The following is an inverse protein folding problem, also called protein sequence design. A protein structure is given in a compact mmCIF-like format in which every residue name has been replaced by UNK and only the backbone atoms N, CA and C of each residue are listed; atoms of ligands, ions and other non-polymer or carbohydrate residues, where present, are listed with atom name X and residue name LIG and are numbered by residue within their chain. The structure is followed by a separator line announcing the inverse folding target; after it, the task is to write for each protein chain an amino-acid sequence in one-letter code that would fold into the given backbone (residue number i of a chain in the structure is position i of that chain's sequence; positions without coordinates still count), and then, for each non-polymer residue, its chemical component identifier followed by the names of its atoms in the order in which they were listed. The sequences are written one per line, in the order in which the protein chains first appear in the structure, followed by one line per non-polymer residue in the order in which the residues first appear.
data_IF_933473033139
#
_entry.id   IF_933473033139
#
_cell.length_a   1.000
_cell.length_b   1.000
_cell.length_c   1.000
_cell.angle_alpha   90.00
_cell.angle_beta   90.00
_cell.angle_gamma   90.00
#
_symmetry.space_group_name_H-M   'P 1'
#
loop_
_entity.id
_entity.type
_entity.pdbx_description
1 polymer ?
#
# COMPACT_ATOMS: atom_id res chain seq x y z
N UNK A 1 -16.74 54.84 4.43
CA UNK A 1 -15.36 55.00 4.86
C UNK A 1 -14.27 54.53 4.16
N UNK A 2 -13.81 55.40 2.99
CA UNK A 2 -12.63 55.77 2.80
C UNK A 2 -11.31 54.86 2.28
N UNK A 3 -11.13 54.77 1.17
CA UNK A 3 -9.49 54.03 0.70
C UNK A 3 -8.41 54.97 1.42
N UNK A 4 -7.24 54.62 1.03
CA UNK A 4 -6.63 54.88 -0.10
C UNK A 4 -5.89 54.10 -0.74
N UNK A 5 -5.94 54.25 -2.00
CA UNK A 5 -4.78 54.95 -2.95
C UNK A 5 -3.28 54.46 -2.98
N UNK A 6 -2.35 53.70 -4.19
CA UNK A 6 -1.73 53.47 -4.55
C UNK A 6 -0.02 54.07 -3.86
N UNK A 7 0.38 53.33 -4.57
CA UNK A 7 2.07 53.11 -4.72
C UNK A 7 2.67 51.98 -5.80
N UNK A 8 2.81 52.45 -6.99
CA UNK A 8 3.95 52.89 -7.78
C UNK A 8 5.40 51.41 -7.78
N UNK A 9 5.42 51.09 -8.94
CA UNK A 9 6.90 50.88 -8.89
C UNK A 9 7.80 49.88 -8.47
N UNK A 10 7.99 48.55 -9.48
CA UNK A 10 9.37 48.08 -9.58
C UNK A 10 9.35 47.30 -10.67
N UNK A 11 9.60 48.00 -12.22
CA UNK A 11 10.15 47.57 -13.00
C UNK A 11 11.31 46.57 -12.99
N UNK A 12 11.40 45.20 -12.77
CA UNK A 12 12.28 43.97 -12.46
C UNK A 12 13.14 43.25 -14.06
N UNK A 13 13.81 44.52 -14.77
CA UNK A 13 14.42 43.60 -16.09
C UNK A 13 15.14 42.79 -15.65
N UNK A 14 14.44 41.43 -16.09
CA UNK A 14 15.08 40.05 -15.92
C UNK A 14 15.92 40.13 -17.52
N UNK A 15 17.31 40.42 -17.13
CA UNK A 15 18.13 39.77 -17.81
C UNK A 15 17.90 38.51 -19.13
N UNK A 16 17.51 38.58 -20.42
CA UNK A 16 17.87 37.52 -21.23
C UNK A 16 19.30 36.98 -21.42
N UNK A 17 19.61 35.99 -20.53
CA UNK A 17 20.67 35.34 -20.33
C UNK A 17 20.20 34.25 -21.28
N UNK A 18 21.24 34.25 -22.67
CA UNK A 18 21.44 33.42 -23.66
C UNK A 18 22.05 32.21 -23.29
N UNK A 19 22.04 31.14 -23.04
CA UNK A 19 22.54 30.10 -23.19
C UNK A 19 22.30 28.96 -23.81
N UNK A 20 23.34 28.97 -25.55
CA UNK A 20 23.69 27.83 -25.91
C UNK A 20 22.86 26.63 -26.00
N UNK A 21 22.09 26.79 -27.14
CA UNK A 21 21.43 25.42 -27.98
C UNK A 21 22.72 24.54 -27.98
N UNK A 22 23.23 23.58 -27.64
CA UNK A 22 24.31 22.62 -28.16
C UNK A 22 23.85 21.53 -29.47
N UNK A 23 24.68 22.28 -29.96
CA UNK A 23 24.47 21.49 -31.74
C UNK A 23 24.25 20.56 -31.96
N UNK A 24 23.12 19.99 -32.62
CA UNK A 24 22.65 18.76 -32.64
C UNK A 24 23.64 18.19 -33.36
N UNK A 25 23.91 16.49 -33.08
CA UNK A 25 24.05 15.82 -33.47
C UNK A 25 24.29 15.43 -35.08
N UNK A 26 24.63 16.28 -36.09
CA UNK A 26 24.80 15.53 -37.63
C UNK A 26 25.08 13.87 -37.59
N UNK A 27 23.95 13.04 -37.47
CA UNK A 27 24.13 11.52 -38.37
C UNK A 27 23.48 11.84 -39.73
N UNK A 28 24.06 11.36 -40.45
CA UNK A 28 23.59 11.10 -41.79
C UNK A 28 22.53 9.89 -41.68
N UNK A 29 22.04 10.39 -42.91
CA UNK A 29 20.85 9.40 -42.58
C UNK A 29 20.95 8.07 -43.36
N UNK A 30 20.37 6.74 -42.74
CA UNK A 30 21.09 5.74 -43.14
C UNK A 30 20.56 5.46 -44.41
N UNK A 31 21.81 4.75 -45.27
CA UNK A 31 22.06 4.66 -45.88
C UNK A 31 20.99 3.56 -46.59
N UNK A 32 20.03 3.95 -47.83
CA UNK A 32 18.70 3.13 -48.18
C UNK A 32 19.44 1.82 -48.18
N UNK A 33 18.91 0.64 -47.85
CA UNK A 33 19.51 -0.67 -48.05
C UNK A 33 18.79 -1.03 -49.70
N UNK A 34 19.62 -1.01 -49.85
CA UNK A 34 18.96 -1.29 -52.02
C UNK A 34 18.26 -3.10 -51.49
N UNK A 35 16.67 -2.53 -51.65
CA UNK A 35 15.62 -3.37 -51.63
C UNK A 35 16.13 -3.87 -52.97
N UNK A 36 16.44 -5.29 -52.88
CA UNK A 36 16.83 -6.21 -54.09
C UNK A 36 15.15 -6.36 -54.07
N UNK A 37 15.03 -5.98 -55.49
CA UNK A 37 14.16 -6.78 -56.42
C UNK A 37 13.91 -7.89 -56.85
N UNK A 38 13.47 -9.06 -55.55
CA UNK A 38 13.39 -10.68 -56.28
C UNK A 38 12.85 -10.49 -56.87
N UNK A 39 12.83 -10.45 -58.70
CA UNK A 39 12.01 -11.02 -59.36
C UNK A 39 11.66 -12.43 -59.09
N UNK A 40 10.44 -12.58 -58.92
CA UNK A 40 9.60 -13.84 -58.73
C UNK A 40 9.17 -14.44 -60.32
N UNK A 41 10.01 -14.49 -61.21
CA UNK A 41 10.00 -15.52 -62.12
C UNK A 41 9.21 -17.02 -61.69
N UNK A 42 8.01 -17.11 -61.16
CA UNK A 42 7.02 -18.58 -61.80
C UNK A 42 6.06 -17.79 -62.73
N UNK A 43 5.79 -18.53 -63.22
CA UNK A 43 4.94 -18.15 -64.47
C UNK A 43 4.59 -20.00 -64.84
N UNK A 44 3.37 -20.76 -64.54
CA UNK A 44 3.15 -22.33 -64.51
C UNK A 44 3.20 -22.46 -66.48
N UNK A 45 4.34 -23.47 -66.41
CA UNK A 45 4.37 -23.77 -67.92
C UNK A 45 2.92 -24.72 -68.43
N UNK A 46 1.98 -23.85 -68.71
CA UNK A 46 0.51 -23.97 -69.16
C UNK A 46 0.84 -24.32 -70.56
N UNK A 47 0.81 -25.12 -71.38
CA UNK A 47 0.95 -25.87 -72.85
C UNK A 47 0.80 -25.17 -73.98
N UNK A 48 1.02 -23.48 -74.27
CA UNK A 48 0.22 -22.69 -75.28
C UNK A 48 0.65 -23.13 -76.72
N UNK A 49 -0.34 -23.35 -77.36
CA UNK A 49 -0.31 -23.54 -78.65
C UNK A 49 0.25 -22.10 -79.64
N UNK A 50 1.48 -22.79 -80.17
CA UNK A 50 2.20 -21.20 -80.58
C UNK A 50 1.65 -20.29 -82.16
N UNK A 51 0.79 -19.38 -81.99
CA UNK A 51 0.01 -18.56 -82.77
C UNK A 51 0.76 -18.27 -83.70
N UNK A 52 0.90 -19.10 -85.20
CA UNK A 52 1.23 -18.46 -86.71
C UNK A 52 2.23 -17.34 -86.80
N UNK A 53 3.53 -17.16 -86.31
CA UNK A 53 4.23 -15.67 -86.76
C UNK A 53 3.70 -15.55 -88.20
N UNK A 54 2.92 -14.21 -88.08
CA UNK A 54 2.63 -13.38 -89.31
C UNK A 54 3.85 -12.31 -88.94
N UNK A 55 4.31 -11.89 -90.55
CA UNK A 55 5.45 -11.38 -90.61
C UNK A 55 5.08 -10.33 -90.63
N UNK A 56 5.54 -9.28 -89.66
CA UNK A 56 5.27 -7.52 -89.58
C UNK A 56 5.45 -6.60 -90.48
N UNK A 57 6.38 -7.36 -91.30
CA UNK A 57 7.16 -6.28 -92.46
C UNK A 57 6.26 -5.82 -93.34
N UNK A 58 4.59 -5.66 -93.23
CA UNK A 58 3.97 -5.42 -94.55
C UNK A 58 3.00 -4.11 -93.85
N UNK A 59 3.29 -3.94 -92.50
CA UNK A 59 2.98 -2.43 -91.97
C UNK A 59 4.00 -1.61 -91.65
N UNK A 60 4.81 -1.10 -92.78
CA UNK A 60 5.67 0.08 -92.47
C UNK A 60 4.31 1.45 -93.15
N UNK A 61 4.08 2.33 -92.17
CA UNK A 61 3.25 3.17 -92.95
C UNK A 61 4.62 4.49 -93.07
N UNK A 62 4.93 4.20 -94.21
CA UNK A 62 6.21 5.55 -94.31
C UNK A 62 5.40 7.10 -94.49
N UNK A 63 6.32 7.93 -93.29
CA UNK A 63 5.29 8.79 -93.02
C UNK A 63 4.83 10.38 -94.29
N UNK A 64 5.36 9.42 -96.05
CA UNK A 64 4.76 10.02 -97.09
C UNK A 64 3.69 9.38 -97.40
N UNK A 65 3.46 7.95 -97.34
CA UNK A 65 2.70 6.97 -98.41
C UNK A 65 1.52 7.00 -98.03
N UNK A 66 0.74 7.26 -99.40
CA UNK A 66 -0.58 7.67 -98.78
C UNK A 66 -1.06 6.42 -98.92
N UNK A 67 -1.90 6.16 -97.82
CA UNK A 67 -2.51 5.24 -97.43
C UNK A 67 -3.53 4.32 -98.61
N UNK A 68 -2.69 3.04 -99.26
CA UNK A 68 -3.01 2.48 -100.21
C UNK A 68 -4.68 2.14 -100.05
N UNK A 69 -5.38 2.22 -101.12
CA UNK A 69 -6.55 2.14 -101.08
C UNK A 69 -7.10 0.68 -101.31
N UNK A 70 -8.72 0.65 -100.01
CA UNK A 70 -9.00 -0.70 -99.55
C UNK A 70 -9.16 -1.96 -100.83
N UNK A 71 -8.84 -3.06 -100.37
CA UNK A 71 -8.66 -4.16 -101.19
C UNK A 71 -10.11 -4.40 -101.71
N UNK A 72 -10.33 -4.73 -103.08
CA UNK A 72 -11.98 -4.64 -103.61
C UNK A 72 -12.33 -5.91 -102.40
N UNK A 73 -11.91 -6.68 -102.11
CA UNK A 73 -12.56 -8.00 -100.90
C UNK A 73 -12.80 -7.14 -99.94
N UNK A 74 -11.45 -6.51 -99.32
CA UNK A 74 -12.58 -5.39 -98.35
C UNK A 74 -13.56 -4.68 -98.23
N UNK A 75 -13.79 -3.96 -99.52
CA UNK A 75 -14.94 -3.37 -99.99
C UNK A 75 -16.24 -3.90 -99.91
N UNK A 76 -15.79 -4.79 -100.44
CA UNK A 76 -17.33 -5.96 -100.96
C UNK A 76 -17.69 -6.45 -99.26
N UNK A 77 -16.82 -6.67 -98.69
CA UNK A 77 -16.92 -7.07 -97.70
C UNK A 77 -17.80 -6.24 -96.43
N UNK A 78 -17.07 -4.90 -96.66
CA UNK A 78 -17.55 -3.67 -96.09
C UNK A 78 -18.90 -3.30 -96.18
N UNK A 79 -19.09 -3.20 -97.92
CA UNK A 79 -20.59 -3.46 -97.91
C UNK A 79 -21.71 -4.21 -96.97
N UNK A 80 -21.13 -5.39 -97.19
CA UNK A 80 -21.77 -6.97 -97.25
C UNK A 80 -22.78 -6.68 -95.15
N UNK A 81 -21.24 -6.00 -94.66
CA UNK A 81 -21.30 -6.29 -93.04
C UNK A 81 -22.05 -4.92 -92.84
N UNK A 82 -21.32 -3.70 -93.00
CA UNK A 82 -21.63 -2.63 -92.50
C UNK A 82 -22.71 -1.83 -93.35
N UNK A 83 -22.91 -2.06 -94.56
CA UNK A 83 -23.75 -1.45 -95.63
C UNK A 83 -22.86 -0.11 -96.22
N UNK A 84 -23.72 0.66 -97.48
CA UNK A 84 -22.92 1.22 -98.44
C UNK A 84 -22.29 2.88 -97.58
N UNK A 85 -23.03 3.23 -96.72
CA UNK A 85 -22.84 4.03 -96.42
C UNK A 85 -22.02 4.74 -94.86
N UNK A 86 -22.47 3.37 -93.80
CA UNK A 86 -21.31 2.89 -92.65
C UNK A 86 -19.70 2.59 -93.45
N UNK A 87 -19.31 1.75 -94.46
CA UNK A 87 -18.22 1.57 -95.17
C UNK A 87 -17.31 2.73 -95.75
N UNK A 88 -18.47 4.10 -96.01
CA UNK A 88 -17.72 4.90 -96.59
C UNK A 88 -16.84 5.49 -94.83
N UNK A 89 -17.79 5.77 -93.92
CA UNK A 89 -17.43 6.02 -92.80
C UNK A 89 -16.40 5.46 -91.85
N UNK A 90 -16.48 4.01 -92.00
CA UNK A 90 -15.67 3.05 -91.40
C UNK A 90 -14.28 2.97 -92.29
N UNK A 91 -14.11 3.94 -93.80
CA UNK A 91 -12.76 4.10 -94.56
C UNK A 91 -12.15 5.45 -93.67
N UNK A 92 -13.15 6.79 -93.52
CA UNK A 92 -12.70 7.31 -93.22
C UNK A 92 -11.97 7.33 -92.10
N UNK A 93 -12.55 6.36 -90.64
CA UNK A 93 -12.56 6.22 -89.68
C UNK A 93 -10.63 5.66 -89.36
N UNK A 94 -10.53 4.46 -90.52
CA UNK A 94 -9.46 3.98 -90.98
C UNK A 94 -8.44 4.76 -91.10
N UNK A 95 -8.91 5.63 -91.93
CA UNK A 95 -7.82 6.26 -92.52
C UNK A 95 -7.28 7.50 -91.25
N UNK A 96 -8.09 7.62 -90.57
CA UNK A 96 -7.88 8.66 -89.65
C UNK A 96 -6.95 8.07 -88.08
N UNK A 97 -7.29 6.70 -88.60
CA UNK A 97 -6.64 6.03 -87.13
C UNK A 97 -5.48 5.46 -87.64
N UNK A 98 -5.00 5.25 -88.76
CA UNK A 98 -3.60 4.87 -89.62
C UNK A 98 -3.17 6.12 -89.73
N UNK A 99 -3.17 7.52 -89.99
CA UNK A 99 -3.06 8.58 -89.57
C UNK A 99 -2.04 9.21 -88.43
N UNK A 100 -3.01 8.25 -87.28
CA UNK A 100 -2.82 8.77 -85.75
C UNK A 100 -1.56 8.23 -85.51
N UNK A 101 -1.81 6.69 -85.81
CA UNK A 101 -0.51 5.51 -85.58
C UNK A 101 0.48 6.09 -86.52
N UNK A 102 0.72 6.60 -87.08
CA UNK A 102 1.71 6.61 -88.17
C UNK A 102 2.33 8.17 -87.59
N UNK A 103 1.70 9.15 -86.87
CA UNK A 103 1.87 10.69 -85.78
C UNK A 103 2.82 10.05 -84.90
N UNK A 104 2.15 8.82 -83.97
CA UNK A 104 2.38 8.97 -83.47
C UNK A 104 3.89 8.02 -83.20
N UNK A 105 4.43 7.21 -84.12
CA UNK A 105 5.46 6.35 -84.48
C UNK A 105 6.31 7.37 -84.68
N UNK A 106 6.47 8.56 -85.49
CA UNK A 106 7.12 9.44 -85.96
C UNK A 106 7.80 11.06 -84.17
N UNK A 107 6.90 10.69 -83.49
CA UNK A 107 6.62 11.30 -82.18
C UNK A 107 7.29 10.97 -81.19
N UNK A 108 7.48 9.21 -81.34
CA UNK A 108 8.51 8.70 -80.70
C UNK A 108 9.55 8.52 -81.28
N UNK A 109 10.21 8.68 -82.24
CA UNK A 109 11.25 8.39 -83.15
C UNK A 109 11.57 7.12 -83.27
N UNK A 110 10.68 6.65 -83.02
CA UNK A 110 10.90 4.42 -82.96
C UNK A 110 10.12 3.75 -84.58
N UNK A 111 11.29 3.65 -85.20
CA UNK A 111 10.30 2.88 -86.37
C UNK A 111 10.11 1.63 -86.13
N UNK A 112 10.49 0.83 -85.34
CA UNK A 112 10.65 -0.31 -84.65
C UNK A 112 9.33 -0.49 -84.56
N UNK A 113 8.40 0.61 -84.00
CA UNK A 113 6.81 -0.07 -82.69
C UNK A 113 5.88 0.19 -84.10
N UNK A 114 5.56 -1.02 -84.47
CA UNK A 114 4.35 -1.71 -85.04
C UNK A 114 3.58 -2.28 -83.78
N UNK A 115 1.66 -1.64 -84.35
CA UNK A 115 0.72 -2.13 -83.28
C UNK A 115 0.45 -3.77 -83.37
N UNK A 116 0.73 -4.33 -82.64
CA UNK A 116 0.65 -5.64 -82.34
C UNK A 116 -0.86 -6.10 -82.29
N UNK A 117 -1.60 -5.06 -81.90
CA UNK A 117 -2.82 -5.38 -81.97
C UNK A 117 -3.49 -3.83 -81.34
N UNK A 118 -5.27 -4.08 -82.34
CA UNK A 118 -5.92 -3.22 -82.37
C UNK A 118 -7.02 -3.59 -80.81
N UNK A 119 -7.33 -2.68 -79.91
CA UNK A 119 -8.20 -2.95 -79.10
C UNK A 119 -9.71 -2.11 -78.90
N UNK A 120 -10.58 -2.10 -79.45
CA UNK A 120 -11.58 -1.36 -79.20
C UNK A 120 -12.50 -1.34 -77.86
N UNK A 121 -12.85 -0.02 -78.05
CA UNK A 121 -13.41 0.43 -76.16
C UNK A 121 -14.61 1.34 -76.92
N UNK A 122 -15.61 1.20 -75.73
CA UNK A 122 -16.90 2.19 -75.58
C UNK A 122 -17.93 2.04 -76.75
N UNK A 123 -18.82 2.62 -76.57
CA UNK A 123 -20.49 1.98 -77.02
C UNK A 123 -20.09 2.22 -78.99
N UNK A 124 -19.02 2.78 -79.66
CA UNK A 124 -19.36 2.94 -81.10
C UNK A 124 -18.76 1.84 -81.15
N UNK A 125 -17.73 0.91 -80.79
CA UNK A 125 -17.27 -0.48 -80.82
C UNK A 125 -18.16 -1.52 -81.13
N UNK A 126 -19.55 -1.05 -80.61
CA UNK A 126 -20.56 -2.52 -81.04
C UNK A 126 -21.24 -2.52 -82.33
N UNK A 127 -20.73 -1.53 -83.17
CA UNK A 127 -20.95 -1.23 -84.68
C UNK A 127 -20.89 -2.66 -85.13
N UNK A 128 -22.00 -3.45 -85.78
CA UNK A 128 -21.89 -4.48 -85.89
C UNK A 128 -20.96 -4.41 -87.39
N UNK A 129 -19.90 -5.93 -87.19
CA UNK A 129 -19.05 -6.04 -88.53
C UNK A 129 -17.82 -4.79 -88.56
N UNK A 130 -17.74 -3.89 -87.82
CA UNK A 130 -16.59 -3.04 -87.45
C UNK A 130 -15.11 -3.70 -87.18
N UNK A 131 -15.58 -4.55 -86.15
CA UNK A 131 -14.58 -5.20 -85.95
C UNK A 131 -13.48 -6.26 -87.46
N UNK A 132 -14.61 -6.85 -87.75
CA UNK A 132 -13.93 -8.09 -89.23
C UNK A 132 -13.45 -6.73 -89.90
N UNK A 133 -14.02 -5.71 -90.42
CA UNK A 133 -13.89 -4.76 -91.21
C UNK A 133 -12.43 -3.87 -90.88
N UNK A 134 -12.08 -3.74 -89.88
CA UNK A 134 -10.30 -3.55 -88.96
C UNK A 134 -9.56 -4.36 -89.11
N UNK A 135 -10.13 -5.03 -88.68
CA UNK A 135 -9.32 -6.58 -88.87
C UNK A 135 -8.26 -7.13 -90.03
N UNK A 136 -9.96 -6.84 -91.32
CA UNK A 136 -9.23 -7.38 -92.95
C UNK A 136 -8.41 -6.33 -93.40
N UNK A 137 -8.98 -4.79 -92.74
CA UNK A 137 -7.73 -3.72 -93.37
C UNK A 137 -6.74 -3.17 -93.13
N UNK A 138 -6.76 -3.54 -91.22
CA UNK A 138 -5.73 -3.33 -90.66
C UNK A 138 -4.33 -4.53 -90.53
N UNK A 139 -4.69 -6.01 -91.25
CA UNK A 139 -4.41 -7.48 -90.81
C UNK A 139 -3.79 -7.62 -89.43
N UNK A 140 -4.21 -6.53 -88.78
CA UNK A 140 -3.62 -7.26 -87.00
C UNK A 140 -5.62 -7.66 -86.73
N UNK A 141 -5.04 -8.36 -85.20
CA UNK A 141 -6.12 -9.23 -84.56
C UNK A 141 -6.95 -7.83 -83.85
N UNK A 142 -8.20 -7.70 -84.20
CA UNK A 142 -8.64 -6.45 -83.74
C UNK A 142 -9.89 -7.25 -82.22
N UNK A 143 -9.94 -7.00 -81.02
CA UNK A 143 -10.75 -7.60 -79.94
C UNK A 143 -11.31 -6.44 -79.04
N UNK A 144 -12.29 -6.63 -79.07
CA UNK A 144 -12.75 -5.31 -77.79
C UNK A 144 -12.18 -5.23 -75.98
N UNK A 145 -12.05 -4.73 -75.43
CA UNK A 145 -11.40 -4.15 -74.72
C UNK A 145 -12.08 -5.64 -73.04
N UNK A 146 -11.51 -6.58 -72.89
CA UNK A 146 -11.72 -7.21 -71.91
C UNK A 146 -11.29 -6.53 -70.34
N UNK A 147 -12.03 -5.23 -69.87
CA UNK A 147 -11.58 -4.30 -68.98
C UNK A 147 -11.70 -5.51 -67.52
N UNK A 148 -12.11 -6.46 -67.51
CA UNK A 148 -12.42 -7.72 -65.86
C UNK A 148 -12.18 -8.49 -66.08
N UNK A 149 -10.81 -9.24 -66.31
CA UNK A 149 -10.37 -10.64 -66.55
C UNK A 149 -9.88 -11.20 -65.28
N UNK A 150 -9.78 -9.86 -64.41
CA UNK A 150 -9.52 -10.54 -63.01
C UNK A 150 -10.51 -9.69 -62.05
N UNK A 151 -10.84 -8.92 -62.36
CA UNK A 151 -12.55 -8.70 -61.17
C UNK A 151 -13.54 -9.31 -60.98
N UNK A 152 -13.54 -9.78 -59.85
CA UNK A 152 -14.47 -10.40 -59.09
C UNK A 152 -16.01 -9.70 -59.07
N UNK A 153 -16.90 -10.42 -59.39
CA UNK A 153 -18.42 -9.69 -59.32
C UNK A 153 -19.40 -9.97 -60.12
N UNK A 154 -20.97 -9.41 -60.31
CA UNK A 154 -21.54 -9.55 -61.06
C UNK A 154 -21.24 -8.30 -61.75
N UNK A 155 -20.92 -8.10 -63.14
CA UNK A 155 -20.19 -7.45 -64.11
C UNK A 155 -21.55 -7.12 -64.96
N UNK A 156 -21.56 -5.53 -65.44
CA UNK A 156 -22.17 -5.04 -66.56
C UNK A 156 -21.78 -5.73 -67.43
N UNK A 157 -22.50 -6.58 -68.60
CA UNK A 157 -22.24 -6.44 -69.88
C UNK A 157 -22.99 -5.81 -70.89
N UNK A 158 -22.52 -4.93 -71.77
CA UNK A 158 -21.10 -5.65 -72.58
C UNK A 158 -20.12 -4.85 -71.83
N UNK A 159 -18.97 -5.64 -71.60
CA UNK A 159 -17.67 -4.53 -70.36
C UNK A 159 -17.40 -3.67 -71.12
N UNK A 160 -17.55 -3.81 -72.40
CA UNK A 160 -15.96 -2.23 -73.27
C UNK A 160 -16.92 -1.04 -72.74
N UNK A 161 -18.14 -0.95 -72.54
CA UNK A 161 -18.64 -0.03 -72.76
C UNK A 161 -18.32 0.80 -71.60
N UNK A 162 -17.89 0.48 -69.98
CA UNK A 162 -17.63 0.97 -68.80
C UNK A 162 -15.70 0.53 -68.55
N UNK A 163 -15.31 0.11 -69.95
CA UNK A 163 -13.88 0.56 -69.32
C UNK A 163 -13.00 1.66 -68.18
N UNK A 164 -13.45 2.97 -68.76
CA UNK A 164 -13.11 4.57 -68.81
C UNK A 164 -13.58 4.65 -66.87
N UNK A 165 -15.09 3.86 -66.65
CA UNK A 165 -15.67 3.99 -65.52
C UNK A 165 -14.78 3.03 -64.16
N UNK A 166 -14.39 1.63 -65.16
CA UNK A 166 -13.21 1.03 -64.32
C UNK A 166 -12.12 1.59 -64.18
N UNK A 167 -11.66 1.89 -65.33
CA UNK A 167 -10.16 2.90 -65.34
C UNK A 167 -10.14 3.87 -63.79
N UNK A 168 -11.07 4.64 -64.18
CA UNK A 168 -11.00 5.25 -62.74
C UNK A 168 -11.47 5.14 -61.31
N UNK A 169 -12.35 3.95 -60.94
CA UNK A 169 -12.36 3.25 -60.04
C UNK A 169 -10.58 2.57 -59.59
N UNK A 170 -10.28 2.03 -60.98
CA UNK A 170 -8.82 1.28 -60.19
C UNK A 170 -7.99 2.31 -59.84
N UNK A 171 -7.85 3.90 -60.51
CA UNK A 171 -7.17 4.21 -60.01
C UNK A 171 -7.35 4.93 -58.74
N UNK A 172 -7.78 4.22 -57.87
CA UNK A 172 -7.66 4.67 -56.29
C UNK A 172 -6.93 3.14 -56.09
N UNK A 173 -6.36 2.56 -56.34
CA UNK A 173 -5.80 1.24 -55.93
C UNK A 173 -4.30 1.47 -55.40
N UNK A 174 -3.69 1.14 -54.84
CA UNK A 174 -2.31 1.43 -53.74
C UNK A 174 -1.30 1.25 -55.27
N UNK A 175 -1.22 0.60 -56.16
CA UNK A 175 -0.15 0.26 -57.07
C UNK A 175 -0.73 1.30 -58.24
N UNK A 176 -1.97 2.02 -58.48
CA UNK A 176 -2.35 2.63 -59.95
C UNK A 176 -1.61 3.59 -59.36
N UNK A 177 -1.01 4.19 -61.33
CA UNK A 177 -0.61 5.77 -61.25
C UNK A 177 -1.76 7.25 -60.85
N UNK A 178 -1.93 7.73 -59.92
CA UNK A 178 -2.89 8.62 -59.80
C UNK A 178 -2.62 10.03 -60.23
N UNK A 179 -3.04 10.42 -60.90
CA UNK A 179 -3.01 11.63 -61.31
C UNK A 179 -4.47 12.59 -60.65
N UNK A 180 -3.97 13.11 -59.84
CA UNK A 180 -4.70 14.27 -59.29
C UNK A 180 -5.07 15.53 -59.58
N UNK A 181 -5.87 15.93 -59.93
CA UNK A 181 -6.27 17.30 -60.68
C UNK A 181 -6.82 18.49 -59.53
N UNK A 182 -6.99 17.81 -58.21
CA UNK A 182 -7.00 18.86 -57.11
C UNK A 182 -6.56 19.76 -56.98
N UNK A 183 -6.55 21.09 -56.42
CA UNK A 183 -5.70 22.04 -56.13
C UNK A 183 -4.86 21.62 -54.62
N UNK A 184 -3.33 22.17 -54.93
CA UNK A 184 -2.69 21.76 -53.59
C UNK A 184 -3.42 22.21 -52.59
N UNK A 185 -3.94 23.15 -52.49
CA UNK A 185 -3.89 23.76 -51.29
C UNK A 185 -5.27 22.97 -50.36
N UNK A 186 -6.24 22.14 -51.31
CA UNK A 186 -7.43 21.71 -50.70
C UNK A 186 -6.97 19.77 -50.14
N UNK A 187 -5.99 19.23 -51.06
CA UNK A 187 -5.00 18.13 -50.55
C UNK A 187 -4.15 18.81 -49.13
N UNK A 188 -3.28 19.70 -49.23
CA UNK A 188 -2.57 20.15 -48.09
C UNK A 188 -3.77 20.22 -46.84
N UNK A 189 -4.85 20.84 -46.96
CA UNK A 189 -5.95 20.96 -45.80
C UNK A 189 -6.59 19.68 -45.97
N UNK A 190 -6.93 18.47 -46.19
CA UNK A 190 -7.16 16.77 -46.06
C UNK A 190 -6.00 16.90 -45.48
N UNK A 191 -4.69 16.37 -45.90
CA UNK A 191 -3.91 15.96 -45.23
C UNK A 191 -3.38 16.40 -43.53
N UNK A 192 -3.50 17.92 -44.02
CA UNK A 192 -3.61 18.73 -42.31
C UNK A 192 -4.35 17.76 -41.19
N UNK A 193 -6.24 17.65 -41.82
CA UNK A 193 -6.97 17.29 -40.85
C UNK A 193 -6.83 15.88 -40.69
N UNK A 194 -6.19 15.03 -41.50
CA UNK A 194 -6.39 13.61 -41.29
C UNK A 194 -5.20 13.00 -40.39
N UNK A 195 -3.97 13.68 -40.89
CA UNK A 195 -2.87 13.16 -40.30
C UNK A 195 -2.43 14.04 -39.07
N UNK A 196 -2.38 15.94 -38.97
CA UNK A 196 -1.51 16.43 -38.80
C UNK A 196 -1.87 16.95 -37.52
N UNK A 197 -3.45 17.39 -37.58
CA UNK A 197 -3.96 17.69 -36.05
C UNK A 197 -4.20 16.86 -35.10
N UNK A 198 -3.80 15.16 -34.93
CA UNK A 198 -4.01 14.60 -34.62
C UNK A 198 -2.65 14.48 -33.23
N UNK A 199 -1.24 14.36 -33.32
CA UNK A 199 -0.08 14.70 -33.20
C UNK A 199 -0.26 16.48 -32.03
N UNK A 200 -0.59 17.22 -32.85
CA UNK A 200 -0.92 18.78 -32.15
C UNK A 200 -2.00 18.46 -30.74
N UNK A 201 -2.97 17.72 -31.13
CA UNK A 201 -3.55 17.80 -29.87
C UNK A 201 -3.11 16.27 -28.95
N UNK A 202 -2.57 15.61 -29.40
CA UNK A 202 -1.62 14.95 -28.22
C UNK A 202 -0.87 15.49 -27.25
N UNK A 203 0.05 16.18 -28.07
CA UNK A 203 1.09 17.00 -27.49
C UNK A 203 0.15 18.09 -26.35
N UNK A 204 -0.76 18.89 -26.74
CA UNK A 204 -1.18 19.86 -26.33
C UNK A 204 -2.25 18.63 -25.05
N UNK A 205 -2.86 17.68 -24.95
CA UNK A 205 -2.92 16.80 -23.96
C UNK A 205 -2.01 16.48 -22.88
N UNK A 206 -0.86 16.08 -23.18
CA UNK A 206 0.32 16.02 -22.31
C UNK A 206 0.82 17.03 -21.60
N UNK A 207 0.90 18.35 -22.02
CA UNK A 207 1.40 19.94 -21.15
C UNK A 207 0.41 20.01 -20.21
N UNK A 208 -1.19 19.83 -20.67
CA UNK A 208 -2.10 19.91 -19.96
C UNK A 208 -2.53 18.67 -18.55
N UNK A 209 -2.15 17.19 -19.12
CA UNK A 209 -1.91 16.63 -18.02
C UNK A 209 -0.91 16.91 -17.25
N UNK A 210 0.51 17.52 -17.41
CA UNK A 210 1.58 17.69 -16.61
C UNK A 210 1.27 18.51 -15.98
N UNK A 211 0.77 19.84 -16.39
CA UNK A 211 0.03 20.90 -15.52
C UNK A 211 -0.71 20.45 -14.52
N UNK A 212 -1.66 19.75 -14.49
CA UNK A 212 -2.31 19.38 -13.83
C UNK A 212 -1.79 18.12 -12.93
N UNK A 213 -1.23 17.45 -13.13
CA UNK A 213 -0.06 16.69 -12.16
C UNK A 213 0.68 17.68 -11.43
N UNK A 214 1.24 18.40 -12.26
CA UNK A 214 1.88 19.88 -11.25
C UNK A 214 1.37 19.97 -9.92
N UNK A 215 0.46 20.43 -9.99
CA UNK A 215 -0.63 20.99 -9.30
C UNK A 215 -1.18 20.15 -8.47
N UNK A 216 -1.38 19.16 -8.63
CA UNK A 216 -1.72 17.80 -7.63
C UNK A 216 -0.75 18.00 -6.31
N UNK A 217 0.68 17.59 -7.05
CA UNK A 217 1.96 17.57 -6.15
C UNK A 217 1.84 18.40 -5.33
N UNK A 218 1.44 19.95 -5.92
CA UNK A 218 1.73 21.05 -4.97
C UNK A 218 0.94 21.16 -3.92
N UNK A 219 -0.65 20.76 -4.36
CA UNK A 219 -1.44 20.82 -3.09
C UNK A 219 -0.99 19.54 -1.90
N UNK A 220 -0.23 18.44 -2.29
CA UNK A 220 -0.63 17.46 -1.84
C UNK A 220 0.65 17.74 -0.41
N UNK A 221 1.46 18.83 -0.77
CA UNK A 221 2.64 18.86 0.21
C UNK A 221 1.70 20.15 1.32
N UNK A 222 0.98 20.69 1.01
CA UNK A 222 0.36 21.71 2.50
C UNK A 222 -0.29 20.59 3.12
N UNK A 223 -1.09 20.02 2.71
CA UNK A 223 -1.84 18.77 3.37
C UNK A 223 -0.64 17.99 4.06
N UNK A 224 0.41 17.60 3.43
CA UNK A 224 1.37 16.67 4.35
C UNK A 224 1.73 17.71 5.44
N UNK A 225 1.89 18.57 4.87
CA UNK A 225 2.79 19.64 6.45
C UNK A 225 1.45 19.24 7.57
N UNK A 226 0.05 20.02 7.46
CA UNK A 226 -0.98 19.96 8.01
C UNK A 226 -0.74 18.74 8.79
N UNK A 227 -1.08 17.68 8.19
CA UNK A 227 -1.07 15.99 9.01
C UNK A 227 0.28 15.73 10.22
N UNK A 228 1.58 16.65 9.34
CA UNK A 228 2.51 16.13 10.40
C UNK A 228 2.38 16.97 11.42
N UNK A 229 2.25 18.34 11.24
CA UNK A 229 2.52 19.23 12.44
C UNK A 229 0.77 18.88 13.26
N UNK A 230 0.05 18.11 12.72
CA UNK A 230 -1.25 17.49 14.18
C UNK A 230 -0.71 16.27 14.66
N UNK A 231 -0.08 15.62 13.87
CA UNK A 231 0.59 14.62 14.55
C UNK A 231 1.81 14.65 15.38
N UNK A 232 2.33 15.83 15.55
CA UNK A 232 2.74 16.28 16.49
C UNK A 232 2.14 16.58 17.57
N UNK A 233 1.07 17.60 17.63
CA UNK A 233 0.75 17.64 18.19
C UNK A 233 0.00 17.25 19.03
N UNK A 234 -0.56 16.25 18.12
CA UNK A 234 -1.02 14.75 19.57
C UNK A 234 -0.16 13.84 20.34
N UNK A 235 1.27 13.89 19.26
CA UNK A 235 1.97 13.53 20.57
C UNK A 235 2.52 14.34 21.49
N UNK A 236 2.64 15.49 21.62
CA UNK A 236 2.62 16.16 22.48
C UNK A 236 1.70 16.08 23.53
N UNK A 237 0.50 15.85 23.29
CA UNK A 237 -0.73 15.89 23.98
C UNK A 237 -0.60 14.60 25.01
N UNK A 238 -0.16 13.24 24.31
CA UNK A 238 -0.30 12.36 24.21
C UNK A 238 0.79 12.15 25.77
N UNK A 239 2.46 13.05 25.35
CA UNK A 239 3.56 12.93 26.57
C UNK A 239 3.16 13.55 27.59
N UNK A 240 2.61 14.40 27.20
CA UNK A 240 1.14 15.42 28.75
C UNK A 240 1.35 14.25 29.39
N UNK A 241 0.18 13.72 29.11
CA UNK A 241 -1.10 13.17 29.35
C UNK A 241 -0.10 11.77 30.31
N UNK A 242 0.93 11.28 30.05
CA UNK A 242 1.50 10.01 30.27
C UNK A 242 2.26 10.41 31.35
N UNK A 243 2.94 11.43 31.66
CA UNK A 243 3.72 12.11 32.48
C UNK A 243 2.68 12.69 33.87
N UNK A 244 1.32 12.89 33.44
CA UNK A 244 0.13 13.34 34.21
C UNK A 244 0.05 11.94 35.04
N UNK A 245 -0.13 10.51 34.19
CA UNK A 245 -0.52 9.63 34.62
C UNK A 245 0.71 9.00 35.55
N UNK A 246 1.66 9.46 35.18
CA UNK A 246 3.25 8.77 35.91
C UNK A 246 2.78 9.67 37.77
N UNK A 247 2.40 11.02 37.45
CA UNK A 247 2.88 11.90 38.68
C UNK A 247 1.99 11.28 39.43
N UNK A 248 0.50 11.04 39.36
CA UNK A 248 -0.82 10.50 39.44
C UNK A 248 -0.54 8.74 40.25
N UNK A 249 0.21 8.17 39.69
CA UNK A 249 0.46 6.87 40.28
C UNK A 249 1.66 6.99 41.45
N UNK A 250 2.49 8.36 40.95
CA UNK A 250 3.61 8.52 42.67
C UNK A 250 3.03 8.40 43.61
N UNK A 251 1.97 9.91 43.48
CA UNK A 251 0.54 10.69 44.48
C UNK A 251 0.09 9.37 45.22
N UNK A 252 -0.24 8.22 44.68
CA UNK A 252 -1.31 6.70 45.34
C UNK A 252 -0.31 6.23 45.77
N UNK A 253 1.32 5.98 45.34
CA UNK A 253 2.12 5.42 45.87
C UNK A 253 2.47 5.94 47.31
N UNK A 254 2.47 7.23 47.09
CA UNK A 254 2.79 8.24 48.90
C UNK A 254 1.68 7.69 49.12
N UNK A 255 0.35 7.75 49.14
CA UNK A 255 -0.93 7.73 49.91
C UNK A 255 -1.03 6.63 50.42
N UNK A 256 -0.19 5.78 50.21
CA UNK A 256 -0.99 4.13 50.18
C UNK A 256 0.32 3.79 51.25
N UNK A 257 1.40 4.44 51.35
CA UNK A 257 2.88 4.18 52.67
C UNK A 257 2.05 5.40 53.59
N UNK A 258 1.61 6.59 53.60
CA UNK A 258 1.03 7.40 54.66
C UNK A 258 -0.25 6.49 55.00
N UNK A 259 -1.32 5.44 54.37
CA UNK A 259 -2.14 4.63 54.60
C UNK A 259 -1.49 4.10 55.40
N UNK A 260 -0.87 3.33 54.84
CA UNK A 260 -0.26 1.55 55.60
C UNK A 260 0.50 2.61 57.10
N UNK A 261 1.28 3.42 56.96
CA UNK A 261 2.02 3.99 58.37
C UNK A 261 0.90 4.26 59.21
N UNK A 262 -0.18 4.98 59.01
CA UNK A 262 -1.34 5.27 59.96
C UNK A 262 -2.02 3.49 60.29
N UNK A 263 -2.45 3.00 59.25
CA UNK A 263 -3.33 1.83 59.47
C UNK A 263 -2.36 0.79 60.37
N UNK A 264 -0.61 0.78 60.42
CA UNK A 264 -0.07 -0.05 61.08
C UNK A 264 0.25 0.37 62.72
N UNK A 265 -0.17 2.33 62.94
CA UNK A 265 0.25 2.49 63.98
C UNK A 265 -1.24 2.15 64.62
N UNK A 266 -2.58 2.06 64.51
CA UNK A 266 -3.88 2.21 65.03
C UNK A 266 -4.41 0.88 65.15
N UNK A 267 -4.01 -0.10 64.33
CA UNK A 267 -3.88 -1.35 64.80
C UNK A 267 -2.99 -2.16 65.84
N UNK A 268 -1.89 -1.03 66.14
CA UNK A 268 -0.63 -1.83 67.03
C UNK A 268 -1.22 -1.11 68.52
N UNK A 269 -1.60 0.15 68.30
CA UNK A 269 -2.55 0.63 69.70
C UNK A 269 -3.58 -0.41 69.95
N UNK A 270 -4.97 -0.58 68.42
CA UNK A 270 -5.55 -1.28 69.43
C UNK A 270 -5.20 -2.62 69.69
N UNK A 271 -3.85 -3.50 69.50
CA UNK A 271 -3.94 -4.72 69.51
C UNK A 271 -3.43 -4.40 70.87
N UNK A 272 -2.40 -3.68 71.37
CA UNK A 272 -1.46 -3.81 72.81
C UNK A 272 -2.80 -3.31 73.50
N UNK A 273 -4.36 -2.50 73.41
CA UNK A 273 -4.96 -2.62 74.57
C UNK A 273 -6.05 -4.48 74.68
N UNK A 274 -5.79 -4.92 74.08
CA UNK A 274 -6.32 -6.45 73.73
C UNK A 274 -5.35 -7.40 73.99
N UNK A 275 -4.24 -7.27 74.28
CA UNK A 275 -3.22 -7.91 75.25
C UNK A 275 -2.54 -7.46 76.58
N UNK A 276 -3.28 -6.41 77.34
CA UNK A 276 -3.42 -5.44 78.12
C UNK A 276 -4.68 -6.30 78.92
N UNK A 277 -5.41 -6.06 78.09
CA UNK A 277 -7.00 -6.37 78.05
C UNK A 277 -7.15 -8.35 78.42
N UNK A 278 -6.21 -8.85 77.70
CA UNK A 278 -6.27 -10.48 77.99
C UNK A 278 -5.36 -11.02 79.23
N UNK A 279 -3.83 -10.23 79.42
CA UNK A 279 -3.55 -10.61 80.18
C UNK A 279 -3.94 -10.21 81.43
N UNK A 280 -4.88 -9.19 81.86
CA UNK A 280 -5.67 -8.61 83.24
C UNK A 280 -6.96 -9.73 82.95
N UNK A 281 -7.73 -10.12 82.49
CA UNK A 281 -8.58 -11.38 82.28
C UNK A 281 -7.52 -12.53 82.68
N UNK A 282 -6.65 -12.75 82.49
CA UNK A 282 -5.77 -14.00 82.96
C UNK A 282 -5.02 -13.73 84.48
N UNK A 283 -4.94 -12.68 84.44
CA UNK A 283 -4.37 -12.11 85.89
C UNK A 283 -4.77 -13.26 87.61
N UNK A 284 -6.53 -12.85 87.40
CA UNK A 284 -6.84 -14.06 88.68
C UNK A 284 -6.67 -15.47 88.82
N UNK A 285 -6.44 -16.12 87.64
CA UNK A 285 -5.84 -17.40 87.61
C UNK A 285 -4.60 -17.78 87.78
N UNK A 286 -3.40 -16.61 87.64
CA UNK A 286 -2.23 -16.61 87.10
C UNK A 286 -2.00 -15.39 88.17
N UNK A 287 -1.98 -15.42 89.88
CA UNK A 287 -1.68 -14.66 90.92
C UNK A 287 0.03 -14.45 90.95
N UNK A 288 0.13 -15.72 90.71
CA UNK A 288 2.20 -15.69 90.84
C UNK A 288 3.18 -14.73 89.76
N UNK A 289 2.12 -14.64 88.48
CA UNK A 289 3.00 -13.47 87.55
C UNK A 289 2.59 -11.93 87.50
N UNK A 290 3.82 -11.23 87.80
CA UNK A 290 4.05 -10.08 87.53
C UNK A 290 4.44 -9.45 86.41
N UNK A 291 3.51 -8.79 85.35
CA UNK A 291 4.28 -8.14 84.14
C UNK A 291 5.01 -7.24 84.41
N UNK A 292 6.08 -6.91 84.30
CA UNK A 292 6.69 -5.65 84.80
C UNK A 292 7.00 -4.67 83.61
N UNK A 293 7.21 -5.26 82.43
CA UNK A 293 7.62 -4.21 81.04
C UNK A 293 6.96 -5.20 79.67
N UNK A 294 6.35 -3.78 79.28
CA UNK A 294 5.07 -4.29 78.10
C UNK A 294 5.98 -3.45 76.81
N UNK A 295 6.95 -4.10 76.34
CA UNK A 295 7.29 -3.69 75.01
C UNK A 295 6.77 -3.63 73.84
N UNK A 296 6.47 -3.21 72.79
CA UNK A 296 6.06 -3.01 71.68
C UNK A 296 6.86 -3.05 70.49
N UNK A 297 7.43 -3.99 69.82
CA UNK A 297 8.10 -3.81 68.78
C UNK A 297 7.68 -3.67 67.15
N UNK A 298 7.75 -2.62 66.73
CA UNK A 298 7.59 -2.68 65.25
C UNK A 298 7.61 -3.70 64.45
N UNK A 299 7.00 -3.96 63.13
CA UNK A 299 7.53 -5.16 62.33
C UNK A 299 9.03 -4.45 61.71
N UNK A 300 9.34 -5.72 61.65
CA UNK A 300 10.84 -5.33 61.18
C UNK A 300 10.67 -5.18 59.54
N UNK A 301 10.69 -3.79 59.55
CA UNK A 301 10.55 -3.07 57.67
C UNK A 301 11.50 -4.12 56.87
N UNK A 302 10.44 -4.57 55.97
CA UNK A 302 11.26 -5.78 55.42
C UNK A 302 12.37 -5.30 54.53
N UNK A 303 13.56 -5.44 55.04
CA UNK A 303 14.54 -4.68 54.67
C UNK A 303 14.09 -4.61 52.86
N UNK A 304 14.28 -3.69 52.51
CA UNK A 304 13.90 -3.44 50.72
C UNK A 304 14.96 -4.58 50.52
N UNK A 305 14.38 -5.80 49.56
CA UNK A 305 15.75 -6.54 48.87
C UNK A 305 16.48 -5.99 47.66
N UNK A 306 17.65 -5.28 48.77
CA UNK A 306 18.13 -4.92 47.16
C UNK A 306 19.06 -5.61 46.63
N UNK A 307 18.81 -5.58 45.39
CA UNK A 307 19.29 -6.40 44.22
C UNK A 307 18.72 -7.69 43.85
N UNK A 308 18.42 -7.86 43.43
CA UNK A 308 17.93 -8.89 42.05
C UNK A 308 16.70 -8.64 40.94
N UNK A 309 18.05 -8.01 40.03
CA UNK A 309 17.74 -7.96 38.37
C UNK A 309 17.21 -8.78 37.83
N UNK A 310 16.04 -9.15 38.66
CA UNK A 310 15.23 -10.28 37.62
C UNK A 310 14.11 -9.77 37.23
N UNK A 311 13.95 -9.48 36.28
CA UNK A 311 12.46 -8.93 35.24
C UNK A 311 11.17 -9.91 35.90
N UNK A 312 10.65 -9.99 36.92
CA UNK A 312 8.93 -10.98 37.18
C UNK A 312 8.51 -10.06 36.99
N UNK A 313 7.64 -9.95 36.11
CA UNK A 313 6.32 -9.03 35.65
C UNK A 313 5.67 -9.36 37.28
N UNK A 314 5.13 -8.05 37.62
CA UNK A 314 4.16 -7.69 38.68
C UNK A 314 2.94 -8.11 38.51
N UNK A 315 3.02 -9.33 39.14
CA UNK A 315 1.68 -9.82 39.59
C UNK A 315 0.89 -9.13 40.60
N UNK A 316 -0.20 -8.61 40.27
CA UNK A 316 -0.80 -7.44 40.44
C UNK A 316 -0.86 -7.57 42.21
N UNK A 317 -0.59 -6.99 42.88
CA UNK A 317 -0.02 -6.77 44.08
C UNK A 317 -1.55 -5.98 44.62
N UNK A 318 -2.51 -6.92 44.76
CA UNK A 318 -4.05 -6.65 45.13
C UNK A 318 -4.22 -6.86 47.20
N UNK A 319 -3.18 -7.43 47.58
CA UNK A 319 -3.19 -7.37 49.10
C UNK A 319 -2.55 -6.43 49.44
N UNK A 320 -2.98 -5.45 50.21
CA UNK A 320 -2.11 -4.30 50.87
C UNK A 320 -2.21 -5.37 52.24
N UNK A 321 -0.92 -6.18 52.92
CA UNK A 321 -1.11 -6.48 54.27
C UNK A 321 -0.19 -5.60 54.51
N UNK A 322 -1.03 -5.74 55.84
CA UNK A 322 -0.47 -4.48 57.14
C UNK A 322 0.24 -5.75 57.85
N UNK A 323 1.56 -5.62 58.23
CA UNK A 323 2.12 -6.04 59.55
C UNK A 323 2.42 -5.68 60.58
N UNK A 324 1.32 -5.83 61.57
CA UNK A 324 1.20 -5.75 62.76
C UNK A 324 2.16 -5.37 63.92
N UNK A 325 3.49 -6.53 63.72
CA UNK A 325 5.02 -6.44 64.72
C UNK A 325 4.18 -7.30 65.60
N UNK A 326 5.16 -7.05 66.84
CA UNK A 326 5.41 -7.73 68.14
C UNK A 326 5.20 -7.10 69.35
N UNK A 327 4.30 -8.27 70.54
CA UNK A 327 4.66 -7.23 71.28
C UNK A 327 5.37 -8.17 72.28
N UNK A 328 6.48 -7.72 73.50
CA UNK A 328 7.09 -8.48 74.21
C UNK A 328 6.71 -8.05 75.46
N UNK A 329 6.16 -8.79 76.22
CA UNK A 329 5.62 -9.11 77.61
C UNK A 329 7.29 -9.35 78.51
N UNK A 330 7.44 -8.49 79.30
CA UNK A 330 8.46 -9.17 81.04
C UNK A 330 7.97 -9.06 81.89
N UNK A 331 8.29 -10.07 82.60
CA UNK A 331 7.71 -10.13 84.37
C UNK A 331 8.16 -10.63 84.85
N UNK A 332 7.57 -10.99 86.26
CA UNK A 332 8.91 -11.83 87.02
C UNK A 332 7.81 -12.65 87.53
N UNK A 333 7.18 -13.93 87.93
CA UNK A 333 6.82 -15.17 88.53
C UNK A 333 7.36 -15.72 89.65
N UNK A 334 6.52 -15.88 90.67
CA UNK A 334 7.42 -15.86 91.83
C UNK A 334 6.14 -17.16 92.96
N UNK A 335 6.43 -18.70 92.62
CA UNK A 335 5.84 -19.55 92.61
C UNK A 335 5.70 -19.44 94.49
N UNK A 336 4.87 -19.77 95.22
CA UNK A 336 4.62 -20.21 96.86
C UNK A 336 5.37 -21.28 97.10
N UNK A 337 5.54 -22.16 96.53
CA UNK A 337 6.15 -23.65 96.42
C UNK A 337 7.25 -23.68 95.40
N UNK A 338 8.47 -24.88 96.05
CA UNK A 338 9.31 -24.80 95.31
C UNK A 338 8.64 -25.80 93.75
N UNK A 339 8.14 -25.49 92.84
CA UNK A 339 8.13 -26.46 91.68
C UNK A 339 9.32 -26.59 90.53
N UNK A 340 9.02 -27.75 90.60
CA UNK A 340 10.49 -28.72 89.34
C UNK A 340 10.36 -27.95 88.11
N UNK A 341 11.55 -28.13 87.47
CA UNK A 341 11.27 -27.31 86.03
C UNK A 341 10.37 -27.62 85.07
N UNK A 342 9.90 -28.85 85.08
CA UNK A 342 8.77 -29.38 84.35
C UNK A 342 7.51 -28.82 84.62
N UNK A 343 6.87 -28.55 85.95
CA UNK A 343 5.69 -28.11 86.54
C UNK A 343 5.83 -26.26 85.70
N UNK A 344 7.06 -26.06 85.99
CA UNK A 344 6.96 -24.37 85.72
C UNK A 344 7.16 -24.37 84.06
N UNK A 345 7.57 -25.24 83.31
CA UNK A 345 7.27 -25.13 81.82
C UNK A 345 6.30 -25.38 81.19
N UNK A 346 5.22 -26.49 82.15
CA UNK A 346 3.95 -26.66 81.60
C UNK A 346 2.91 -25.76 81.90
N UNK A 347 3.04 -24.57 83.06
CA UNK A 347 2.87 -23.60 83.33
C UNK A 347 3.00 -22.13 82.55
N UNK A 348 3.79 -22.07 82.24
CA UNK A 348 3.90 -21.11 80.63
C UNK A 348 3.42 -21.50 79.67
N UNK A 349 3.64 -22.38 79.48
CA UNK A 349 2.86 -23.58 78.43
C UNK A 349 1.33 -23.23 78.06
N UNK A 350 1.08 -23.69 79.94
CA UNK A 350 -0.44 -23.32 79.41
C UNK A 350 -0.94 -21.95 79.54
N UNK A 351 -0.01 -20.97 80.10
CA UNK A 351 -0.35 -19.59 80.12
C UNK A 351 -0.24 -18.76 78.40
N UNK A 352 0.71 -19.11 77.83
CA UNK A 352 1.15 -18.80 76.67
C UNK A 352 -0.11 -19.25 75.28
N UNK A 353 -0.39 -20.67 75.71
CA UNK A 353 -1.74 -21.21 75.20
C UNK A 353 -3.20 -20.65 75.21
N UNK A 354 -3.35 -20.05 76.73
CA UNK A 354 -4.36 -19.21 76.89
C UNK A 354 -4.19 -17.96 76.54
N UNK A 355 -3.28 -17.47 76.18
CA UNK A 355 -3.25 -15.98 75.67
C UNK A 355 -3.00 -16.43 74.17
N UNK A 356 -2.67 -17.40 73.67
CA UNK A 356 -2.76 -17.56 72.07
C UNK A 356 -4.54 -17.97 71.74
N UNK A 357 -4.80 -18.37 72.73
CA UNK A 357 -6.19 -19.05 72.51
C UNK A 357 -7.13 -17.54 72.84
N UNK A 358 -6.76 -16.79 73.25
CA UNK A 358 -7.71 -15.52 73.31
C UNK A 358 -8.08 -14.97 72.39
N UNK A 359 -9.33 -14.34 72.36
CA UNK A 359 -9.90 -13.79 70.66
C UNK A 359 -10.06 -12.49 70.74
N UNK A 360 -10.02 -11.82 69.92
CA UNK A 360 -10.70 -9.95 70.02
C UNK A 360 -11.98 -10.08 69.92
N UNK A 361 -12.07 -9.79 70.80
CA UNK A 361 -13.60 -9.54 71.25
C UNK A 361 -14.58 -10.47 70.94
N UNK A 362 -16.23 -10.03 70.23
CA UNK A 362 -17.29 -10.91 69.98
C UNK A 362 -16.68 -11.76 68.32
N UNK A 363 -15.98 -10.85 67.45
CA UNK A 363 -15.49 -11.58 66.56
C UNK A 363 -14.78 -13.12 66.26
N UNK A 364 -14.79 -13.70 67.44
CA UNK A 364 -13.89 -14.91 67.21
C UNK A 364 -12.38 -14.96 66.96
N UNK A 365 -11.93 -13.73 66.42
CA UNK A 365 -10.47 -13.85 65.66
C UNK A 365 -9.37 -13.87 66.33
N UNK A 366 -8.06 -14.76 66.25
CA UNK A 366 -7.36 -15.06 66.93
C UNK A 366 -6.81 -13.99 66.51
N UNK A 367 -6.09 -13.39 68.74
CA UNK A 367 -5.13 -11.75 67.95
C UNK A 367 -3.69 -12.20 67.21
N UNK A 368 -3.00 -13.77 68.02
CA UNK A 368 -2.13 -13.56 67.40
C UNK A 368 -1.91 -15.08 66.36
N UNK A 369 -0.68 -14.87 65.54
CA UNK A 369 -0.44 -15.71 64.78
C UNK A 369 0.75 -17.13 66.03
N UNK A 370 -0.26 -18.56 65.61
CA UNK A 370 0.62 -19.36 66.50
C UNK A 370 2.17 -20.17 66.01
N UNK A 371 2.20 -19.70 64.52
CA UNK A 371 3.76 -19.59 64.22
C UNK A 371 4.60 -19.57 64.45
N UNK A 372 4.69 -17.73 65.23
CA UNK A 372 5.63 -17.22 65.35
C UNK A 372 5.49 -16.88 67.07
N UNK A 373 5.31 -17.92 67.80
CA UNK A 373 6.17 -17.51 69.02
C UNK A 373 7.54 -17.68 69.24
N UNK A 374 8.34 -16.38 69.40
CA UNK A 374 9.46 -16.38 68.62
C UNK A 374 10.72 -16.82 69.86
N UNK A 375 10.45 -16.84 71.01
CA UNK A 375 11.22 -16.99 72.11
C UNK A 375 10.20 -17.56 73.28
N UNK A 376 10.18 -18.09 74.21
CA UNK A 376 9.99 -18.10 75.71
C UNK A 376 11.58 -18.62 76.37
N UNK A 377 12.42 -17.41 76.53
CA UNK A 377 13.66 -16.94 77.36
C UNK A 377 13.42 -17.36 78.95
N UNK A 378 13.21 -18.27 79.50
CA UNK A 378 13.19 -18.38 80.86
C UNK A 378 15.10 -18.25 80.85
N UNK A 379 15.48 -17.02 81.19
CA UNK A 379 16.55 -16.41 81.54
C UNK A 379 17.01 -17.47 82.69
N UNK A 380 17.39 -18.51 82.84
CA UNK A 380 18.04 -19.54 83.52
C UNK A 380 19.54 -18.99 83.34
N UNK A 381 20.20 -18.81 84.85
CA UNK A 381 21.72 -17.76 84.96
C UNK A 381 22.81 -18.78 85.39
N UNK A 382 22.87 -19.25 83.90
CA UNK A 382 23.60 -20.32 83.95
C UNK A 382 24.97 -19.23 83.71
N UNK A 383 26.29 -19.03 84.43
CA UNK A 383 27.26 -18.47 84.69
C UNK A 383 28.11 -18.91 83.47
N UNK A 384 27.28 -18.85 82.05
CA UNK A 384 27.93 -19.07 81.09
C UNK A 384 29.72 -18.29 81.34
N UNK A 385 30.71 -18.75 81.84
CA UNK A 385 31.90 -18.37 81.01
C UNK A 385 32.20 -18.03 80.04
N UNK A 386 32.49 -16.61 79.46
CA UNK A 386 32.40 -16.64 78.22
C UNK A 386 33.68 -17.20 77.15
N UNK A 387 32.93 -17.44 75.86
CA UNK A 387 33.92 -18.29 75.21
C UNK A 387 34.12 -17.04 74.12
N UNK A 388 35.56 -16.42 73.76
CA UNK A 388 35.21 -15.62 73.20
C UNK A 388 35.84 -15.82 71.31
N UNK A 389 34.94 -15.71 70.62
CA UNK A 389 34.84 -16.15 68.98
C UNK A 389 33.86 -15.74 68.37
N UNK A 390 34.05 -14.92 67.68
CA UNK A 390 32.91 -14.77 65.93
C UNK A 390 31.55 -14.23 66.04
N UNK A 391 31.61 -13.16 65.53
CA UNK A 391 30.69 -12.27 64.55
C UNK A 391 28.87 -12.12 64.95
N UNK A 392 29.21 -10.87 65.00
CA UNK A 392 27.72 -10.17 64.80
C UNK A 392 26.35 -10.89 65.82
N UNK A 393 26.10 -10.83 67.58
CA UNK A 393 25.08 -11.20 67.95
C UNK A 393 24.29 -9.74 67.99
N UNK A 394 22.96 -9.88 68.04
CA UNK A 394 22.32 -9.20 68.75
C UNK A 394 22.04 -8.42 70.19
N UNK A 395 22.27 -7.12 70.29
CA UNK A 395 22.35 -6.93 71.76
C UNK A 395 21.79 -7.47 72.91
N UNK A 396 22.29 -8.44 73.57
CA UNK A 396 21.85 -9.26 74.69
C UNK A 396 21.05 -8.48 75.83
N UNK A 397 20.13 -8.21 76.07
CA UNK A 397 19.52 -7.46 77.38
C UNK A 397 20.75 -7.67 78.30
N UNK A 398 20.38 -6.49 78.78
CA UNK A 398 21.09 -5.90 80.05
C UNK A 398 20.36 -6.95 81.24
N UNK A 399 20.86 -7.66 81.65
CA UNK A 399 20.01 -9.01 82.76
C UNK A 399 20.79 -7.98 83.67
N UNK A 400 19.64 -7.33 84.76
CA UNK A 400 19.46 -6.58 85.70
C UNK A 400 19.60 -7.65 87.32
N UNK A 401 20.95 -7.70 87.56
CA UNK A 401 21.51 -8.61 88.34
C UNK A 401 20.64 -8.24 89.70
N UNK A 402 19.67 -8.73 90.08
CA UNK A 402 19.09 -8.79 91.38
C UNK A 402 18.31 -9.71 91.33
N UNK A 403 17.81 -10.97 91.68
CA UNK A 403 17.23 -12.04 92.19
C UNK A 403 16.82 -11.99 93.54
N UNK A 404 16.46 -10.33 93.63
CA UNK A 404 15.96 -10.58 95.64
C UNK A 404 15.25 -11.21 96.22
N UNK A 405 14.04 -11.74 95.62
CA UNK A 405 13.13 -12.10 96.02
C UNK A 405 12.77 -13.78 95.78
N UNK A 406 13.57 -14.46 95.08
CA UNK A 406 12.68 -15.71 94.70
C UNK A 406 12.04 -15.50 93.47
N UNK A 407 12.05 -14.61 92.76
CA UNK A 407 11.01 -14.18 91.62
C UNK A 407 12.19 -14.88 90.06
N UNK A 408 11.68 -15.03 88.91
CA UNK A 408 12.34 -15.67 87.76
C UNK A 408 11.95 -14.23 86.89
N UNK A 409 12.70 -14.24 86.30
CA UNK A 409 12.33 -13.00 84.97
C UNK A 409 12.12 -14.13 84.12
N UNK A 410 10.66 -13.59 83.11
CA UNK A 410 10.33 -14.29 82.51
C UNK A 410 10.10 -13.26 81.21
N UNK A 411 10.26 -13.51 79.80
CA UNK A 411 10.14 -13.13 78.71
C UNK A 411 9.64 -13.68 77.56
N UNK A 412 7.98 -13.27 77.01
CA UNK A 412 7.86 -13.53 75.83
C UNK A 412 7.37 -12.68 75.19
N UNK A 413 7.68 -13.15 73.63
CA UNK A 413 7.10 -12.40 72.39
C UNK A 413 5.47 -12.91 71.59
N UNK A 414 5.30 -12.63 71.10
CA UNK A 414 3.94 -12.34 71.06
C UNK A 414 3.61 -11.74 69.52
N UNK A 415 3.86 -12.40 68.47
CA UNK A 415 3.37 -11.83 66.85
C UNK A 415 2.45 -11.30 66.69
N UNK A 416 1.48 -10.58 66.20
CA UNK A 416 0.04 -10.40 65.41
C UNK A 416 -0.05 -10.73 64.10
N UNK A 417 -1.01 -11.29 63.94
CA UNK A 417 -1.05 -12.06 62.61
C UNK A 417 -1.17 -10.96 61.48
N UNK A 418 -0.12 -10.98 60.47
CA UNK A 418 -0.63 -9.64 59.18
C UNK A 418 -1.84 -9.83 58.97
N UNK A 419 -3.13 -8.58 59.14
CA UNK A 419 -3.91 -8.09 58.23
C UNK A 419 -3.89 -7.71 57.24
N UNK A 420 -4.95 -8.20 55.89
CA UNK A 420 -5.20 -7.05 54.95
C UNK A 420 -5.90 -6.19 55.10
N UNK A 421 -5.53 -5.39 54.29
CA UNK A 421 -6.07 -3.72 54.81
C UNK A 421 -7.88 -3.66 54.42
N UNK A 422 -7.98 -4.22 53.01
CA UNK A 422 -9.21 -4.77 53.05
C UNK A 422 -10.11 -5.83 53.47
N UNK A 423 -9.89 -6.73 54.91
CA UNK A 423 -10.47 -6.68 55.41
C UNK A 423 -10.73 -5.96 56.89
N UNK A 424 -10.05 -4.95 57.49
CA UNK A 424 -10.04 -4.27 58.08
C UNK A 424 -10.92 -3.07 58.03
N UNK A 425 -11.14 -2.56 56.84
CA UNK A 425 -12.48 -1.60 56.14
C UNK A 425 -13.56 -2.42 56.49
N UNK A 426 -13.57 -3.38 56.27
CA UNK A 426 -15.24 -4.13 55.99
C UNK A 426 -15.60 -4.43 57.18
N UNK A 427 -14.70 -4.71 58.28
CA UNK A 427 -15.16 -5.20 59.45
C UNK A 427 -16.28 -3.65 60.05
N UNK A 428 -15.49 -2.80 59.57
CA UNK A 428 -16.66 -1.62 60.37
C UNK A 428 -17.92 -1.34 59.64
N UNK A 429 -18.29 -1.91 57.83
CA UNK A 429 -19.29 -1.87 57.34
C UNK A 429 -20.34 -3.35 57.67
N UNK A 430 -20.35 -3.66 58.64
CA UNK A 430 -20.70 -5.00 59.24
C UNK A 430 -21.73 -4.53 60.57
N UNK A 431 -22.76 -3.83 60.71
CA UNK A 431 -24.07 -4.15 61.10
C UNK A 431 -25.04 -2.89 60.84
N UNK A 432 -24.63 -2.81 59.53
CA UNK A 432 -26.44 -1.87 58.87
C UNK A 432 -27.42 -3.01 58.92
N UNK A 433 -28.14 -2.35 59.89
CA UNK A 433 -29.35 -3.53 59.53
C UNK A 433 -29.74 -3.50 58.17
N UNK A 434 -29.93 -4.73 57.17
CA UNK A 434 -30.79 -4.61 56.45
C UNK A 434 -32.12 -3.68 56.07
N UNK A 435 -32.02 -2.35 55.74
CA UNK A 435 -32.99 -1.64 55.71
C UNK A 435 -34.09 -1.64 54.54
N UNK A 436 -34.37 -2.80 54.44
CA UNK A 436 -36.43 -2.32 53.85
C UNK A 436 -36.46 -2.04 52.65
N UNK A 437 -36.39 -3.41 51.64
CA UNK A 437 -37.45 -3.29 50.47
C UNK A 437 -38.52 -2.03 50.31
N UNK A 438 -37.98 -1.42 49.24
CA UNK A 438 -39.23 -0.83 49.06
C UNK A 438 -38.86 -0.32 47.44
N UNK A 439 -40.49 -0.46 46.44
CA UNK A 439 -40.21 -1.11 45.01
C UNK A 439 -39.63 -0.92 44.42
#
# INVERSE_FOLDING_TARGET
PQGPSGVAGAETEADLGASQFKTADKRPPPAREDTEYVVLDETPKGNRVAPARVTTDDLVLDEHEAVPPPSQSTIVSANQLLGPDLARVAESFYTQLASTAAWFKAQLQNDRLAPGKIVLSGSGSELAGLDVYLANRFKLEVAHLDAFPSLSGPLPEPAHEYALAIGLALSEAADAVRFDLLPESLLRKREWRERLIWPYVAAAAVVVAAVLFSWRVYNEDDVMRQSIAALDANKAAYEAQQSDLAALEAEKTQLAEDLRVIASRMFFNRDLLYTIRTLKEQAPENQELWVTRLETIPPEQPKAAVGGLGTRKPEAATSVSVDRGAIVVDGRVKFERQQTAEERSSFFQKYANAILASEAGKSGQRLFDRMDILEYSVVEEKATAAQPGAGNKPKRPVVDKTAVDGSWPFSVRYAFRATELSRATASEAGDEPASGTGP
#
